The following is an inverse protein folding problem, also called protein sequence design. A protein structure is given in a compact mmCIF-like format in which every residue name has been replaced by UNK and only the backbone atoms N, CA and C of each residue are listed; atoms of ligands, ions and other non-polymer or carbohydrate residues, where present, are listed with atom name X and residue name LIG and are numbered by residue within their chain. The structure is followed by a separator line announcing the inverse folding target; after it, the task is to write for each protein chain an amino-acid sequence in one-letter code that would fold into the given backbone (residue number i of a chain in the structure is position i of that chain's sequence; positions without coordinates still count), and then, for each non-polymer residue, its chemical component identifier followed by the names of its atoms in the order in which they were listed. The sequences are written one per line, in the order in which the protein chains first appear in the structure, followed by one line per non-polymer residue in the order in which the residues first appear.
data_IF_818649898836
#
_entry.id   IF_818649898836
#
_cell.length_a   1.000
_cell.length_b   1.000
_cell.length_c   1.000
_cell.angle_alpha   90.00
_cell.angle_beta   90.00
_cell.angle_gamma   90.00
#
_symmetry.space_group_name_H-M   'P 1'
#
loop_
_entity.id
_entity.type
_entity.pdbx_description
1 polymer ?
#
# COMPACT_ATOMS: atom_id res chain seq x y z
N UNK A 1 -4.05 -32.59 9.31
CA UNK A 1 -3.47 -31.15 8.16
C UNK A 1 -2.70 -29.91 8.35
N UNK A 2 -1.60 -29.67 8.19
CA UNK A 2 -1.36 -28.43 8.87
C UNK A 2 -2.16 -27.29 7.87
N UNK A 3 -2.79 -25.95 8.99
CA UNK A 3 -3.14 -24.65 8.16
C UNK A 3 -2.57 -24.33 6.91
N UNK A 4 -0.98 -24.51 6.50
CA UNK A 4 -0.18 -24.52 5.31
C UNK A 4 -0.51 -26.10 4.19
N UNK A 5 -1.08 -26.52 4.58
CA UNK A 5 -1.27 -28.09 4.08
C UNK A 5 -2.67 -27.33 3.12
N UNK A 6 -3.77 -26.89 4.07
CA UNK A 6 -5.10 -26.45 3.55
C UNK A 6 -4.57 -25.44 2.53
N UNK A 7 -3.91 -24.38 3.07
CA UNK A 7 -3.70 -23.28 1.42
C UNK A 7 -3.00 -24.19 0.77
N UNK A 8 -2.27 -24.60 0.38
CA UNK A 8 -1.66 -25.40 -0.46
C UNK A 8 -2.78 -26.29 -1.61
N UNK A 9 -3.39 -26.97 -0.52
CA UNK A 9 -4.30 -27.81 -1.31
C UNK A 9 -5.55 -27.02 -2.15
N UNK A 10 -5.94 -26.05 -1.07
CA UNK A 10 -6.90 -24.93 -1.65
C UNK A 10 -6.35 -24.14 -3.37
N UNK A 11 -4.99 -23.83 -3.05
CA UNK A 11 -4.49 -23.17 -4.14
C UNK A 11 -4.67 -24.66 -5.26
N UNK A 12 -4.16 -26.17 -5.41
CA UNK A 12 -4.55 -26.82 -6.16
C UNK A 12 -5.29 -27.07 -6.58
N UNK A 13 -6.38 -26.91 -6.03
CA UNK A 13 -7.52 -27.40 -5.89
C UNK A 13 -8.46 -26.38 -6.53
N UNK A 14 -8.09 -24.80 -6.93
CA UNK A 14 -8.67 -23.66 -7.16
C UNK A 14 -8.29 -24.21 -9.33
N UNK A 15 -6.90 -24.33 -8.91
CA UNK A 15 -5.67 -24.49 -10.64
C UNK A 15 -6.32 -25.58 -11.44
N UNK A 16 -6.60 -26.61 -10.37
CA UNK A 16 -7.82 -27.99 -11.05
C UNK A 16 -9.38 -27.29 -11.58
N UNK A 17 -9.70 -26.73 -10.80
CA UNK A 17 -10.92 -25.65 -11.45
C UNK A 17 -10.68 -25.27 -12.85
N UNK A 18 -9.91 -24.01 -12.89
CA UNK A 18 -9.60 -23.51 -13.94
C UNK A 18 -9.17 -24.78 -15.33
N UNK A 19 -8.73 -25.70 -14.75
CA UNK A 19 -8.66 -26.18 -15.78
C UNK A 19 -9.39 -27.43 -16.61
N UNK A 20 -10.42 -27.65 -15.61
CA UNK A 20 -11.91 -28.57 -15.56
C UNK A 20 -12.40 -27.31 -16.58
N UNK A 21 -12.42 -25.96 -16.36
CA UNK A 21 -13.58 -25.13 -17.16
C UNK A 21 -12.89 -25.17 -18.55
N UNK A 22 -11.63 -24.72 -18.43
CA UNK A 22 -10.98 -24.32 -20.10
C UNK A 22 -11.30 -25.84 -20.39
N UNK A 23 -11.02 -27.27 -19.85
CA UNK A 23 -11.83 -28.49 -21.05
C UNK A 23 -13.23 -28.41 -21.08
N UNK A 24 -13.71 -28.18 -20.43
CA UNK A 24 -15.09 -27.71 -20.33
C UNK A 24 -15.75 -26.74 -21.57
N UNK A 25 -15.12 -26.10 -21.73
CA UNK A 25 -15.15 -24.98 -23.14
C UNK A 25 -14.78 -25.20 -23.97
N UNK A 26 -14.16 -26.19 -24.51
CA UNK A 26 -13.21 -26.74 -25.61
C UNK A 26 -14.67 -27.88 -25.67
N UNK A 27 -15.20 -28.93 -24.72
CA UNK A 27 -15.86 -29.79 -25.03
C UNK A 27 -16.94 -29.85 -25.12
N UNK A 28 -17.81 -28.80 -24.79
CA UNK A 28 -19.09 -28.08 -24.33
C UNK A 28 -19.48 -27.45 -25.18
N UNK A 29 -19.96 -27.16 -26.49
CA UNK A 29 -20.20 -26.17 -27.36
C UNK A 29 -21.28 -25.49 -26.79
N UNK A 30 -21.88 -25.68 -25.95
CA UNK A 30 -22.98 -24.62 -25.44
C UNK A 30 -22.32 -23.88 -24.32
N UNK A 31 -21.46 -24.33 -23.56
CA UNK A 31 -20.50 -23.61 -22.82
C UNK A 31 -19.76 -22.27 -23.48
N UNK A 32 -19.07 -23.29 -24.44
CA UNK A 32 -17.88 -22.44 -25.43
C UNK A 32 -18.91 -21.40 -25.96
N UNK A 33 -19.76 -21.35 -26.38
CA UNK A 33 -20.50 -20.08 -26.64
C UNK A 33 -21.11 -19.00 -26.04
N UNK A 34 -21.93 -19.37 -24.74
CA UNK A 34 -22.02 -18.97 -24.18
C UNK A 34 -20.48 -18.23 -23.57
N UNK A 35 -19.60 -18.34 -23.37
CA UNK A 35 -18.18 -17.44 -22.68
C UNK A 35 -18.06 -16.81 -23.42
N UNK A 36 -18.06 -16.95 -25.12
CA UNK A 36 -17.57 -16.11 -25.78
C UNK A 36 -18.50 -15.35 -26.07
N UNK A 37 -20.06 -14.84 -25.83
CA UNK A 37 -20.54 -14.17 -25.80
C UNK A 37 -20.37 -12.76 -24.71
N UNK A 38 -20.35 -13.72 -23.55
CA UNK A 38 -19.91 -12.97 -22.66
C UNK A 38 -18.56 -12.44 -22.44
N UNK A 39 -17.67 -12.86 -23.46
CA UNK A 39 -16.40 -12.48 -23.49
C UNK A 39 -16.24 -10.92 -24.82
N UNK A 40 -17.06 -11.06 -25.52
CA UNK A 40 -17.62 -9.94 -26.52
C UNK A 40 -18.50 -8.95 -26.16
N UNK A 41 -19.39 -9.59 -24.45
CA UNK A 41 -20.74 -8.55 -23.81
C UNK A 41 -19.58 -7.65 -22.96
N UNK A 42 -18.23 -8.10 -22.23
CA UNK A 42 -17.26 -7.49 -21.46
C UNK A 42 -16.50 -6.39 -22.85
N UNK A 43 -16.13 -6.96 -23.79
CA UNK A 43 -15.18 -6.23 -24.88
C UNK A 43 -16.34 -4.91 -24.84
N UNK A 44 -17.49 -4.93 -25.26
CA UNK A 44 -18.87 -4.01 -26.15
C UNK A 44 -18.97 -3.12 -25.06
N UNK A 45 -18.97 -3.25 -23.77
CA UNK A 45 -18.93 -2.44 -22.09
C UNK A 45 -17.72 -1.91 -21.60
N UNK A 46 -16.88 -1.86 -22.29
CA UNK A 46 -15.14 -0.94 -22.20
C UNK A 46 -15.15 0.30 -22.90
N UNK A 47 -15.19 1.21 -22.26
CA UNK A 47 -15.29 2.77 -22.44
C UNK A 47 -13.86 2.92 -23.44
N UNK A 48 -14.28 3.62 -24.61
CA UNK A 48 -12.83 4.01 -25.46
C UNK A 48 -12.63 5.87 -24.59
N UNK A 49 -11.42 6.20 -24.39
CA UNK A 49 -11.01 7.21 -24.53
C UNK A 49 -9.97 7.28 -25.76
N UNK A 50 -9.68 9.10 -26.10
CA UNK A 50 -8.91 9.57 -27.22
C UNK A 50 -7.53 10.15 -26.95
N UNK A 51 -6.62 9.61 -27.23
CA UNK A 51 -4.88 10.05 -27.36
C UNK A 51 -5.68 12.29 -27.28
N UNK A 52 -4.82 12.47 -27.18
CA UNK A 52 -4.51 14.02 -27.64
C UNK A 52 -3.96 13.84 -29.54
N UNK A 53 -3.85 12.61 -30.13
CA UNK A 53 -3.62 12.93 -31.24
C UNK A 53 -4.57 12.23 -31.58
N UNK A 54 -5.68 12.49 -31.48
CA UNK A 54 -7.02 11.82 -31.79
C UNK A 54 -7.30 9.70 -31.49
N UNK A 55 -6.30 8.81 -31.48
CA UNK A 55 -6.64 7.53 -31.80
C UNK A 55 -7.20 7.36 -30.79
N UNK A 56 -7.87 6.28 -31.17
CA UNK A 56 -9.42 5.47 -30.06
C UNK A 56 -8.39 4.74 -29.14
N UNK A 57 -8.51 4.34 -28.36
CA UNK A 57 -7.93 3.46 -27.10
C UNK A 57 -8.85 3.34 -25.83
N UNK A 58 -9.37 1.72 -25.86
CA UNK A 58 -9.86 1.23 -25.05
C UNK A 58 -9.23 1.25 -23.51
N UNK A 59 -10.16 2.01 -22.27
CA UNK A 59 -9.89 2.02 -21.46
C UNK A 59 -9.33 0.89 -20.23
N UNK A 60 -9.85 -0.27 -21.09
CA UNK A 60 -9.14 -1.73 -20.44
C UNK A 60 -8.60 -2.59 -21.66
N UNK A 61 -7.61 -3.16 -21.68
CA UNK A 61 -7.65 -3.16 -22.89
C UNK A 61 -7.34 -4.52 -22.65
N UNK A 62 -8.02 -5.69 -23.13
CA UNK A 62 -8.61 -6.77 -23.08
C UNK A 62 -7.63 -8.38 -24.18
N UNK A 63 -7.03 -9.02 -24.43
CA UNK A 63 -6.54 -10.00 -25.15
C UNK A 63 -7.30 -9.84 -26.11
N UNK A 64 -7.09 -10.02 -27.50
CA UNK A 64 -8.21 -10.63 -28.81
C UNK A 64 -7.45 -12.38 -28.91
N UNK A 65 -8.78 -12.59 -27.68
CA UNK A 65 -8.48 -13.95 -28.01
C UNK A 65 -10.41 -14.27 -28.43
N UNK A 66 -10.18 -15.25 -29.47
CA UNK A 66 -11.63 -15.88 -29.68
C UNK A 66 -11.97 -17.68 -29.71
N UNK A 67 -11.11 -18.34 -29.29
CA UNK A 67 -11.02 -19.51 -28.34
C UNK A 67 -11.94 -19.95 -27.19
N UNK A 68 -13.09 -20.61 -26.91
CA UNK A 68 -13.33 -20.51 -25.60
C UNK A 68 -12.79 -20.87 -24.21
N UNK A 69 -11.76 -22.19 -24.71
CA UNK A 69 -10.92 -22.63 -24.16
C UNK A 69 -10.14 -21.44 -23.13
N UNK A 70 -9.52 -20.58 -24.23
CA UNK A 70 -8.13 -19.60 -23.77
C UNK A 70 -9.30 -18.11 -23.00
N UNK A 71 -10.48 -17.80 -23.30
CA UNK A 71 -12.03 -17.07 -22.86
C UNK A 71 -11.65 -17.32 -21.28
N UNK A 72 -12.26 -19.09 -21.35
CA UNK A 72 -12.12 -19.39 -19.61
C UNK A 72 -10.56 -19.19 -18.47
N UNK A 73 -9.50 -19.34 -19.57
CA UNK A 73 -8.62 -19.38 -18.77
C UNK A 73 -8.26 -17.59 -18.25
N UNK A 74 -8.49 -16.60 -19.23
CA UNK A 74 -8.54 -16.02 -18.61
C UNK A 74 -9.42 -15.10 -17.60
N UNK A 75 -10.73 -15.48 -18.11
CA UNK A 75 -11.97 -15.44 -16.75
C UNK A 75 -11.81 -16.09 -15.27
N UNK A 76 -11.91 -17.38 -15.14
CA UNK A 76 -11.51 -18.06 -14.11
C UNK A 76 -10.34 -18.38 -13.79
N UNK A 77 -9.20 -17.56 -14.58
CA UNK A 77 -7.67 -18.01 -14.08
C UNK A 77 -7.43 -16.40 -13.68
N UNK A 78 -6.98 -15.61 -14.60
CA UNK A 78 -6.91 -14.22 -14.22
C UNK A 78 -7.60 -13.17 -13.54
N UNK A 79 -8.81 -13.58 -14.01
CA UNK A 79 -9.98 -12.76 -13.70
C UNK A 79 -10.00 -11.13 -14.32
N UNK A 80 -11.13 -10.44 -14.61
CA UNK A 80 -10.71 -8.97 -14.80
C UNK A 80 -10.59 -8.25 -13.65
N UNK A 81 -9.88 -7.25 -14.09
CA UNK A 81 -9.81 -6.10 -13.03
C UNK A 81 -10.85 -5.94 -12.02
N UNK A 82 -10.56 -6.38 -10.26
CA UNK A 82 -11.27 -6.24 -8.96
C UNK A 82 -12.40 -7.46 -9.12
N UNK A 83 -12.19 -8.51 -9.99
CA UNK A 83 -12.52 -9.55 -10.11
C UNK A 83 -11.40 -10.78 -9.32
N UNK A 84 -11.87 -12.11 -8.59
CA UNK A 84 -10.90 -12.63 -8.23
C UNK A 84 -10.23 -14.00 -9.29
N UNK A 85 -9.45 -14.21 -9.32
CA UNK A 85 -8.34 -13.78 -8.12
C UNK A 85 -7.49 -13.14 -8.25
N UNK A 86 -8.09 -11.88 -8.49
CA UNK A 86 -7.45 -10.06 -8.72
C UNK A 86 -5.98 -10.23 -9.20
N UNK A 87 -5.30 -11.36 -9.77
CA UNK A 87 -4.02 -11.13 -10.59
C UNK A 87 -4.10 -10.01 -11.37
N UNK A 88 -5.14 -9.36 -12.48
CA UNK A 88 -5.46 -8.68 -13.31
C UNK A 88 -4.86 -7.21 -12.34
N UNK A 89 -5.73 -7.17 -11.28
CA UNK A 89 -6.12 -6.01 -10.68
C UNK A 89 -6.78 -6.25 -9.03
N UNK A 90 -6.28 -5.81 -7.62
CA UNK A 90 -7.50 -5.98 -6.48
C UNK A 90 -9.05 -4.64 -6.88
N UNK A 91 -8.91 -3.61 -7.66
CA UNK A 91 -10.03 -3.17 -7.65
C UNK A 91 -9.91 -2.78 -9.25
N UNK A 92 -11.50 -2.71 -9.93
CA UNK A 92 -11.68 -2.65 -11.32
C UNK A 92 -11.68 -1.72 -12.05
N UNK A 93 -11.26 -0.37 -11.22
CA UNK A 93 -10.54 0.74 -12.06
C UNK A 93 -9.31 1.18 -11.39
N UNK A 94 -8.72 0.67 -10.80
CA UNK A 94 -7.25 0.95 -10.44
C UNK A 94 -7.07 2.49 -10.40
N UNK A 95 -6.11 2.81 -10.84
CA UNK A 95 -5.88 4.32 -10.93
C UNK A 95 -6.44 5.22 -12.21
N UNK A 96 -7.62 4.47 -12.67
CA UNK A 96 -7.96 5.17 -14.03
C UNK A 96 -8.82 6.57 -13.64
N UNK A 97 -7.95 7.71 -14.05
CA UNK A 97 -8.61 9.20 -13.83
C UNK A 97 -10.16 8.98 -14.64
N UNK A 98 -11.38 9.15 -13.84
CA UNK A 98 -12.73 9.46 -14.21
C UNK A 98 -12.50 9.77 -15.68
N UNK A 99 -13.51 9.31 -16.73
CA UNK A 99 -13.67 10.10 -18.23
C UNK A 99 -13.93 11.91 -17.78
N UNK A 100 -12.68 12.73 -18.36
CA UNK A 100 -13.04 14.12 -18.14
C UNK A 100 -13.20 13.78 -20.01
N UNK A 101 -14.33 14.43 -19.37
CA UNK A 101 -14.89 15.20 -21.81
C UNK A 101 -13.00 15.97 -21.62
N UNK A 102 -12.60 15.68 -22.42
CA UNK A 102 -11.26 16.37 -22.97
C UNK A 102 -12.33 17.84 -23.35
N UNK A 103 -12.29 18.58 -22.43
CA UNK A 103 -12.63 20.05 -22.99
C UNK A 103 -12.10 20.25 -24.22
N UNK A 104 -12.87 20.20 -25.36
CA UNK A 104 -12.77 21.29 -26.61
C UNK A 104 -12.73 22.38 -25.99
N UNK A 105 -11.78 23.18 -26.42
CA UNK A 105 -11.75 24.58 -26.07
C UNK A 105 -12.68 25.49 -26.54
N UNK A 106 -13.61 24.74 -26.76
CA UNK A 106 -15.22 25.88 -27.08
C UNK A 106 -16.02 25.38 -24.93
N UNK A 107 -15.86 26.95 -25.16
CA UNK A 107 -16.38 26.94 -23.79
C UNK A 107 -17.79 26.36 -23.50
N UNK A 108 -17.95 25.88 -22.13
CA UNK A 108 -19.14 25.54 -21.87
C UNK A 108 -19.28 25.77 -20.32
N UNK A 109 -19.56 26.94 -20.04
CA UNK A 109 -20.18 27.38 -18.90
C UNK A 109 -21.48 26.98 -18.51
N UNK A 110 -21.68 26.21 -17.74
CA UNK A 110 -22.90 26.32 -16.72
C UNK A 110 -23.25 24.77 -16.59
N UNK A 111 -23.04 23.37 -16.41
CA UNK A 111 -23.00 22.66 -16.24
C UNK A 111 -22.66 22.10 -14.60
N UNK A 112 -23.57 21.90 -13.60
CA UNK A 112 -23.74 21.54 -12.50
C UNK A 112 -22.08 20.52 -12.33
N UNK A 113 -21.31 20.51 -11.74
CA UNK A 113 -19.98 19.86 -11.12
C UNK A 113 -20.43 18.81 -10.13
N UNK A 114 -20.81 17.80 -10.95
CA UNK A 114 -21.04 16.54 -10.16
C UNK A 114 -19.63 16.49 -9.71
N UNK A 115 -19.42 16.70 -8.15
CA UNK A 115 -18.22 15.87 -7.82
C UNK A 115 -17.94 14.55 -8.23
N UNK A 116 -16.93 14.45 -8.88
CA UNK A 116 -16.46 13.02 -9.28
C UNK A 116 -15.34 13.27 -8.07
N UNK A 117 -15.54 11.65 -7.54
CA UNK A 117 -14.52 10.89 -6.81
C UNK A 117 -13.11 11.23 -7.20
N UNK A 118 -12.10 12.52 -6.66
CA UNK A 118 -11.15 12.85 -6.66
C UNK A 118 -10.35 11.68 -6.15
N UNK A 119 -10.11 10.60 -7.22
CA UNK A 119 -8.94 9.50 -7.27
C UNK A 119 -7.37 9.88 -6.49
N UNK A 120 -7.25 9.71 -4.97
CA UNK A 120 -6.22 9.75 -4.68
C UNK A 120 -4.89 9.03 -5.16
N UNK A 121 -3.80 9.81 -5.24
CA UNK A 121 -2.66 9.17 -6.05
C UNK A 121 -1.94 8.13 -5.44
N UNK A 122 -1.23 7.58 -6.31
CA UNK A 122 -0.61 6.28 -5.31
C UNK A 122 0.67 6.77 -4.91
N UNK A 123 1.53 7.72 -5.46
CA UNK A 123 2.62 8.59 -4.95
C UNK A 123 2.82 8.39 -2.96
N UNK A 124 3.25 8.05 -2.31
CA UNK A 124 3.93 8.02 -0.97
C UNK A 124 5.30 8.68 -1.07
N UNK A 125 5.54 9.69 -0.14
CA UNK A 125 7.18 9.96 -0.32
C UNK A 125 7.81 10.00 1.50
N UNK A 126 8.62 9.23 1.13
CA UNK A 126 9.37 8.75 2.11
C UNK A 126 10.07 9.75 2.70
N UNK A 127 10.46 9.90 4.24
CA UNK A 127 11.02 11.30 4.41
C UNK A 127 11.47 11.18 6.14
N UNK A 128 12.62 11.37 6.44
CA UNK A 128 13.35 11.61 7.76
C UNK A 128 14.47 12.02 8.09
N UNK A 129 14.52 12.88 8.49
CA UNK A 129 16.18 13.55 8.82
C UNK A 129 16.43 14.58 9.76
N UNK A 130 17.47 14.64 10.59
CA UNK A 130 17.42 15.48 11.88
C UNK A 130 16.46 15.60 12.90
N UNK A 131 16.11 16.88 13.42
CA UNK A 131 14.82 17.06 14.33
C UNK A 131 13.20 16.84 13.64
N UNK A 132 12.39 16.37 14.85
CA UNK A 132 11.21 16.66 13.90
C UNK A 132 10.39 17.98 13.20
N UNK A 133 10.64 19.26 13.52
CA UNK A 133 10.79 20.49 12.80
C UNK A 133 11.70 20.43 11.15
N UNK A 134 12.49 19.79 11.32
CA UNK A 134 13.07 20.09 9.66
C UNK A 134 12.60 18.51 9.03
N UNK A 135 11.85 17.39 9.21
CA UNK A 135 11.34 16.57 9.10
C UNK A 135 9.92 16.82 8.42
N UNK A 136 9.09 18.12 9.55
CA UNK A 136 8.10 18.75 8.76
C UNK A 136 8.21 19.78 7.70
N UNK A 137 9.31 20.62 7.71
CA UNK A 137 9.66 21.19 6.61
C UNK A 137 9.82 20.42 5.26
N UNK A 138 10.42 19.60 5.34
CA UNK A 138 10.76 18.84 4.32
C UNK A 138 8.97 18.11 3.98
N UNK A 139 8.38 17.57 4.76
CA UNK A 139 6.94 16.99 4.31
C UNK A 139 6.17 18.12 3.72
N UNK A 140 6.38 19.27 4.10
CA UNK A 140 5.41 20.42 3.56
C UNK A 140 5.98 20.62 2.18
N UNK A 141 7.63 20.52 2.07
CA UNK A 141 7.55 21.10 1.00
C UNK A 141 7.80 19.86 0.08
N UNK A 142 7.76 18.57 -0.15
CA UNK A 142 7.18 17.85 -0.43
C UNK A 142 6.07 17.01 -1.07
N UNK A 143 5.32 18.27 -0.56
CA UNK A 143 3.56 17.51 -0.32
C UNK A 143 2.90 19.25 -1.37
N UNK A 144 3.59 20.13 -1.57
CA UNK A 144 3.43 21.09 -1.63
C UNK A 144 2.74 21.47 -3.18
N UNK A 145 2.57 20.33 -4.06
CA UNK A 145 1.78 20.34 -5.00
C UNK A 145 0.72 19.19 -4.91
N UNK A 146 0.66 18.72 -4.22
CA UNK A 146 -0.13 17.48 -3.77
C UNK A 146 -1.41 17.84 -3.06
N UNK A 147 -2.63 17.15 -3.54
CA UNK A 147 -3.79 17.10 -3.32
C UNK A 147 -4.17 16.02 -1.89
N UNK A 148 -3.59 15.20 -2.04
CA UNK A 148 -3.56 13.75 -1.37
C UNK A 148 -1.69 13.82 -0.12
N UNK A 149 -2.15 14.23 1.16
CA UNK A 149 -0.79 14.20 1.43
C UNK A 149 -0.79 13.06 2.08
N UNK A 150 -0.04 11.68 1.48
CA UNK A 150 0.70 10.66 1.92
C UNK A 150 1.90 10.81 2.20
N UNK A 151 2.15 10.36 3.56
CA UNK A 151 3.62 11.16 4.14
C UNK A 151 3.92 8.93 4.59
N UNK A 152 5.07 9.11 4.48
CA UNK A 152 6.29 7.58 4.89
C UNK A 152 7.38 8.55 5.43
N UNK A 153 7.58 8.02 6.38
CA UNK A 153 8.08 8.17 8.41
C UNK A 153 9.28 7.69 8.26
N UNK A 154 10.68 7.59 8.32
CA UNK A 154 11.74 7.20 8.62
C UNK A 154 12.31 7.61 9.67
N UNK A 155 12.61 6.49 10.60
CA UNK A 155 12.83 7.19 11.94
C UNK A 155 14.86 6.92 12.05
N UNK A 156 15.33 7.46 12.78
CA UNK A 156 16.76 7.16 13.27
C UNK A 156 16.94 6.17 14.01
N UNK A 157 18.19 6.07 13.70
CA UNK A 157 18.76 4.86 14.62
C UNK A 157 18.54 4.18 16.03
N UNK A 158 18.70 5.59 16.69
CA UNK A 158 17.88 5.75 18.21
C UNK A 158 16.62 5.29 18.56
N UNK A 159 15.91 5.94 17.85
CA UNK A 159 14.21 6.04 17.67
C UNK A 159 13.91 4.36 17.07
N UNK A 160 14.55 4.10 15.82
CA UNK A 160 13.91 2.47 15.63
C UNK A 160 14.56 1.72 16.81
N UNK A 161 15.51 1.89 17.39
CA UNK A 161 15.72 0.63 18.65
C UNK A 161 14.86 0.70 19.96
N UNK A 162 14.15 2.15 19.70
CA UNK A 162 13.94 2.09 21.36
C UNK A 162 14.48 2.93 22.34
N UNK A 163 15.68 3.92 21.89
CA UNK A 163 16.86 4.18 22.54
C UNK A 163 16.30 5.87 22.34
N UNK A 164 16.28 6.72 23.78
CA UNK A 164 15.90 7.68 23.93
C UNK A 164 17.27 8.79 23.38
N UNK A 165 17.28 9.77 23.17
CA UNK A 165 18.44 10.74 22.25
C UNK A 165 19.67 11.38 23.06
N UNK A 166 18.97 11.16 24.41
CA UNK A 166 19.99 11.13 25.79
C UNK A 166 20.69 10.58 26.67
N UNK A 167 20.47 9.14 25.31
CA UNK A 167 21.23 7.81 25.84
C UNK A 167 22.79 7.72 25.58
N UNK A 168 23.78 7.36 26.91
CA UNK A 168 24.90 7.50 26.21
C UNK A 168 25.13 6.67 24.99
N UNK A 169 26.35 7.42 24.27
CA UNK A 169 27.37 6.67 22.73
C UNK A 169 26.09 6.43 21.61
N UNK A 170 25.11 7.51 22.21
CA UNK A 170 23.97 7.35 20.56
C UNK A 170 24.05 9.06 20.02
N UNK A 171 24.78 10.24 20.82
CA UNK A 171 24.88 11.69 20.03
C UNK A 171 24.96 11.58 18.59
N UNK A 172 26.47 10.88 17.99
CA UNK A 172 26.32 11.05 16.18
C UNK A 172 25.38 10.00 15.63
N UNK A 173 24.29 9.43 15.95
CA UNK A 173 23.23 8.55 15.43
C UNK A 173 22.12 9.83 15.66
N UNK A 174 21.69 10.22 16.04
CA UNK A 174 20.28 11.31 16.34
C UNK A 174 20.21 11.88 14.85
N UNK A 175 19.08 11.99 14.51
CA UNK A 175 18.62 12.50 13.14
C UNK A 175 19.60 11.94 12.27
N UNK A 176 20.40 10.89 12.48
CA UNK A 176 21.05 9.93 10.97
C UNK A 176 20.03 9.14 9.93
N UNK A 177 19.78 9.66 8.91
CA UNK A 177 19.28 8.67 7.70
C UNK A 177 17.95 8.02 8.74
N UNK A 178 16.88 9.18 9.52
CA UNK A 178 15.97 9.38 9.77
C UNK A 178 15.51 10.29 10.71
N UNK A 179 14.22 10.63 11.01
CA UNK A 179 14.03 11.65 12.34
C UNK A 179 14.39 11.06 13.67
N UNK A 180 14.63 11.93 14.32
CA UNK A 180 14.71 11.41 16.36
C UNK A 180 13.43 11.76 16.70
N UNK A 181 12.82 11.09 17.45
CA UNK A 181 11.76 11.10 18.32
C UNK A 181 11.40 10.02 19.09
N UNK A 182 11.57 11.27 20.21
CA UNK A 182 11.82 10.63 21.99
C UNK A 182 10.27 10.85 22.28
N UNK A 183 9.22 11.60 22.10
CA UNK A 183 8.51 11.85 22.85
C UNK A 183 7.21 12.43 21.65
N UNK A 184 6.09 12.50 22.75
CA UNK A 184 4.55 12.61 21.84
C UNK A 184 4.59 14.15 21.24
N UNK A 185 5.72 14.83 22.03
CA UNK A 185 6.31 15.88 21.88
C UNK A 185 6.67 16.66 20.70
N UNK A 186 7.89 15.42 19.76
CA UNK A 186 8.12 15.69 18.91
C UNK A 186 7.25 14.95 17.48
N UNK A 187 6.29 14.21 18.15
CA UNK A 187 5.18 13.81 16.82
C UNK A 187 4.28 14.69 16.98
N UNK A 188 4.11 15.08 17.85
CA UNK A 188 3.26 16.84 17.17
C UNK A 188 3.62 17.52 16.35
N UNK A 189 5.17 17.90 16.60
CA UNK A 189 6.26 19.02 15.82
C UNK A 189 6.21 18.45 14.80
N UNK A 190 6.55 17.09 14.40
CA UNK A 190 6.47 16.27 13.28
C UNK A 190 5.80 16.18 12.09
N UNK A 191 4.44 16.40 12.28
CA UNK A 191 2.91 16.39 11.57
C UNK A 191 2.28 17.62 11.94
N UNK A 192 2.81 18.87 12.40
CA UNK A 192 2.43 20.03 12.36
C UNK A 192 2.01 20.84 11.08
N UNK A 193 0.80 21.68 11.40
CA UNK A 193 0.29 22.44 9.85
C UNK A 193 -0.39 21.03 8.92
N UNK A 194 -0.11 19.37 9.22
CA UNK A 194 -1.20 18.35 8.62
C UNK A 194 -2.92 18.36 9.74
N UNK A 195 -3.77 17.87 8.57
CA UNK A 195 -4.55 17.96 9.48
C UNK A 195 -4.77 15.91 9.26
N UNK A 196 -4.70 15.33 10.79
CA UNK A 196 -4.74 14.02 10.80
C UNK A 196 -5.27 13.25 10.54
N UNK A 197 -6.74 14.18 11.10
CA UNK A 197 -8.02 13.01 10.81
C UNK A 197 -8.66 13.37 9.26
N UNK A 198 -7.76 14.26 8.17
CA UNK A 198 -8.63 14.19 7.03
C UNK A 198 -8.81 13.19 6.50
N UNK A 199 -10.08 12.81 5.10
CA UNK A 199 -9.74 11.84 4.43
C UNK A 199 -8.76 11.75 3.14
N UNK A 200 -8.10 13.07 3.33
CA UNK A 200 -6.98 13.23 2.53
C UNK A 200 -5.47 13.43 2.99
N UNK A 201 -5.50 12.67 3.88
CA UNK A 201 -4.09 12.27 5.11
C UNK A 201 -3.72 11.20 5.11
N UNK A 202 -2.71 10.97 5.13
CA UNK A 202 -2.16 9.46 5.09
C UNK A 202 -0.96 9.26 6.22
N UNK A 203 -0.48 9.05 7.19
CA UNK A 203 0.55 8.31 7.53
C UNK A 203 1.43 7.44 7.95
N UNK A 204 2.12 6.78 6.71
CA UNK A 204 2.72 5.81 7.07
C UNK A 204 4.09 5.49 7.46
N UNK A 205 4.52 4.87 8.70
CA UNK A 205 5.67 4.63 9.84
C UNK A 205 6.35 3.38 9.28
N UNK A 206 7.38 3.75 8.90
CA UNK A 206 8.96 2.18 8.80
C UNK A 206 9.50 2.21 10.20
N UNK A 207 8.62 1.77 11.18
CA UNK A 207 9.00 1.24 12.26
C UNK A 207 8.65 -0.31 12.70
N UNK A 208 9.59 -0.94 13.51
CA UNK A 208 9.40 -2.37 13.86
C UNK A 208 9.39 -2.81 15.53
N UNK A 209 10.67 -2.71 16.04
CA UNK A 209 10.94 -3.00 17.20
C UNK A 209 9.92 -2.24 18.27
N UNK A 210 10.11 -0.72 18.20
CA UNK A 210 8.89 -0.37 19.62
C UNK A 210 7.72 0.19 18.77
N UNK A 211 7.56 -0.47 17.02
CA UNK A 211 6.17 -0.04 16.76
C UNK A 211 4.78 0.35 17.73
N UNK A 212 4.68 -0.34 18.45
CA UNK A 212 3.40 0.29 19.80
C UNK A 212 3.91 1.03 20.20
N UNK A 213 4.99 1.57 20.48
CA UNK A 213 5.00 3.17 21.28
C UNK A 213 5.04 4.33 20.42
N UNK A 214 5.52 4.01 19.46
CA UNK A 214 5.26 5.11 18.10
C UNK A 214 4.37 5.18 17.62
N UNK A 215 3.07 3.83 17.64
CA UNK A 215 1.63 4.10 17.58
C UNK A 215 1.18 5.05 18.56
N UNK A 216 1.28 4.31 19.33
CA UNK A 216 0.83 5.47 21.08
C UNK A 216 1.15 6.58 20.85
N UNK A 217 2.35 7.22 20.54
CA UNK A 217 2.84 8.68 20.21
C UNK A 217 2.08 9.21 19.43
N UNK A 218 1.62 8.46 18.20
CA UNK A 218 1.46 9.43 16.76
C UNK A 218 -0.55 9.29 17.48
N UNK A 219 -0.96 8.28 18.11
CA UNK A 219 -2.26 8.65 18.35
C UNK A 219 -2.67 9.81 19.45
N UNK A 220 -1.56 9.75 20.76
CA UNK A 220 -1.51 11.07 21.44
C UNK A 220 -1.48 12.32 20.60
N UNK A 221 -0.59 12.59 20.12
CA UNK A 221 -0.13 13.66 19.19
C UNK A 221 -1.32 14.05 18.34
N UNK A 222 -2.24 13.12 17.86
CA UNK A 222 -3.68 13.60 17.21
C UNK A 222 -4.54 13.63 18.42
N UNK A 223 -4.71 13.28 19.13
CA UNK A 223 -5.53 13.18 20.23
C UNK A 223 -5.63 14.83 20.84
N UNK A 224 -4.05 15.39 21.01
CA UNK A 224 -3.70 16.73 21.79
C UNK A 224 -3.91 17.37 20.60
N UNK A 225 -3.99 17.53 19.21
CA UNK A 225 -4.16 18.63 18.45
C UNK A 225 -6.17 18.21 17.90
N UNK A 226 -6.59 17.34 17.71
CA UNK A 226 -7.68 17.04 17.68
C UNK A 226 -9.05 16.23 18.18
N UNK A 227 -8.51 16.33 19.85
CA UNK A 227 -9.08 15.73 20.38
C UNK A 227 -9.66 14.08 20.06
N UNK A 228 -10.32 12.83 21.13
CA UNK A 228 -10.07 12.07 21.28
C UNK A 228 -11.02 11.23 19.86
N UNK A 229 -12.05 12.19 19.97
CA UNK A 229 -12.89 11.57 18.21
C UNK A 229 -12.25 11.66 16.81
N UNK A 230 -10.79 12.09 16.94
CA UNK A 230 -10.12 11.68 15.54
C UNK A 230 -9.34 10.53 15.60
N UNK A 231 -9.57 10.08 16.19
CA UNK A 231 -8.89 8.38 16.70
C UNK A 231 -9.54 7.06 15.57
N UNK A 232 -10.63 7.42 15.33
CA UNK A 232 -11.57 6.78 14.17
C UNK A 232 -11.12 7.00 12.77
N UNK A 233 -10.88 8.01 12.30
CA UNK A 233 -10.63 8.83 11.45
C UNK A 233 -8.94 8.84 11.21
N UNK A 234 -8.10 8.51 11.40
CA UNK A 234 -6.94 7.93 10.99
C UNK A 234 -6.47 7.09 10.58
N UNK A 235 -5.69 7.84 9.26
CA UNK A 235 -6.05 6.75 7.84
C UNK A 235 -4.30 6.63 8.29
N UNK A 236 -3.06 5.36 8.02
CA UNK A 236 -2.28 5.19 8.17
C UNK A 236 -1.80 3.50 7.90
N UNK A 237 -0.41 3.34 7.99
CA UNK A 237 0.15 2.47 8.10
C UNK A 237 1.22 2.30 9.20
N UNK A 238 1.32 1.22 10.10
CA UNK A 238 2.80 0.90 11.21
C UNK A 238 3.35 -0.19 10.11
N UNK A 239 4.69 -0.33 10.22
CA UNK A 239 5.15 -1.40 9.18
C UNK A 239 5.28 -2.94 10.59
N UNK A 240 5.85 -2.88 11.37
CA UNK A 240 5.42 -3.52 12.39
C UNK A 240 5.74 -5.37 12.06
N UNK A 241 6.46 -5.48 11.26
CA UNK A 241 6.92 -6.48 10.64
C UNK A 241 8.00 -7.59 11.36
N UNK A 242 7.98 -7.94 11.93
CA UNK A 242 8.99 -8.79 13.02
C UNK A 242 9.98 -9.59 12.52
N UNK A 243 9.20 -10.36 11.60
CA UNK A 243 10.08 -11.66 10.38
C UNK A 243 11.01 -11.11 9.62
N UNK A 244 10.59 -10.18 9.04
CA UNK A 244 11.52 -9.78 8.36
C UNK A 244 12.76 -8.60 9.07
N UNK A 245 12.84 -8.44 10.68
CA UNK A 245 13.89 -8.43 11.28
C UNK A 245 14.95 -8.73 11.39
N UNK A 246 14.09 -10.42 11.98
CA UNK A 246 14.75 -11.11 12.28
C UNK A 246 15.83 -11.83 10.45
N UNK A 247 15.05 -11.94 9.94
CA UNK A 247 15.50 -12.56 8.33
C UNK A 247 16.86 -11.27 7.75
N UNK A 248 16.53 -10.00 8.22
CA UNK A 248 17.34 -9.31 7.52
C UNK A 248 17.26 -7.92 7.56
N UNK A 249 16.48 -7.24 8.41
CA UNK A 249 16.75 -5.48 9.00
C UNK A 249 17.28 -4.98 9.90
N UNK A 250 17.18 -6.50 10.87
CA UNK A 250 18.28 -6.28 12.27
C UNK A 250 17.67 -5.98 13.28
N UNK A 251 16.43 -4.45 13.36
CA UNK A 251 15.95 -3.88 14.23
C UNK A 251 14.69 -4.59 15.05
N UNK A 252 15.54 -5.93 15.35
CA UNK A 252 14.52 -6.34 16.71
C UNK A 252 15.07 -5.94 18.45
N UNK A 253 14.70 -5.63 18.87
CA UNK A 253 14.57 -5.44 20.51
C UNK A 253 14.12 -6.54 21.03
N UNK A 254 12.80 -6.90 21.10
CA UNK A 254 11.93 -7.76 21.96
C UNK A 254 12.35 -9.28 20.98
N UNK A 255 12.16 -10.60 21.74
CA UNK A 255 12.17 -11.23 21.46
C UNK A 255 10.83 -12.03 20.35
N UNK A 256 10.88 -12.79 19.38
CA UNK A 256 9.73 -12.78 18.29
C UNK A 256 8.47 -13.34 19.09
N UNK A 257 7.98 -13.80 20.12
CA UNK A 257 6.96 -14.21 20.76
C UNK A 257 6.39 -12.97 21.24
N UNK A 258 7.08 -12.15 22.06
CA UNK A 258 6.07 -11.19 22.46
C UNK A 258 5.89 -9.86 21.19
N UNK A 259 7.33 -9.66 20.62
CA UNK A 259 6.90 -8.66 19.39
C UNK A 259 5.52 -9.51 18.77
N UNK A 260 5.44 -10.24 18.32
CA UNK A 260 4.09 -11.03 17.91
C UNK A 260 2.74 -10.66 19.00
N UNK A 261 3.39 -10.88 20.17
CA UNK A 261 1.93 -10.39 20.64
C UNK A 261 1.52 -9.03 21.06
N UNK A 262 2.60 -8.37 20.65
CA UNK A 262 2.38 -6.87 20.62
C UNK A 262 1.72 -6.16 19.26
N UNK A 263 2.34 -7.26 18.54
CA UNK A 263 1.76 -6.71 17.49
C UNK A 263 -0.13 -7.31 16.99
N UNK A 264 -0.25 -7.97 17.79
CA UNK A 264 -1.86 -8.54 17.75
C UNK A 264 -2.62 -7.42 18.84
N UNK A 265 -1.93 -7.09 19.89
CA UNK A 265 -2.80 -6.00 20.92
C UNK A 265 -2.66 -5.01 19.61
N UNK A 266 -2.08 -4.52 18.71
CA UNK A 266 -1.94 -3.49 18.23
C UNK A 266 -3.33 -3.73 17.35
N UNK A 267 -3.49 -4.57 16.20
CA UNK A 267 -4.32 -5.14 15.29
C UNK A 267 -5.93 -5.12 16.45
N UNK A 268 -5.75 -5.77 17.50
CA UNK A 268 -6.78 -5.71 18.16
C UNK A 268 -7.48 -4.23 18.94
N UNK A 269 -6.77 -3.94 18.63
CA UNK A 269 -6.92 -1.67 19.55
C UNK A 269 -7.27 -0.94 17.73
N UNK A 270 -6.94 -1.26 16.65
CA UNK A 270 -7.22 -0.73 15.62
C UNK A 270 -8.51 -0.66 15.44
N UNK A 271 -9.02 -2.37 15.25
CA UNK A 271 -9.99 -3.19 15.24
C UNK A 271 -10.85 -2.07 15.93
N UNK A 272 -10.94 -2.54 17.39
CA UNK A 272 -12.12 -1.88 18.50
C UNK A 272 -11.96 -0.60 18.27
N UNK A 273 -10.91 0.40 18.13
CA UNK A 273 -11.29 1.52 18.06
C UNK A 273 -11.84 2.06 16.37
N UNK A 274 -12.02 1.36 15.63
CA UNK A 274 -12.70 1.22 14.23
C UNK A 274 -11.08 2.53 13.60
N UNK A 275 -10.23 2.60 14.25
CA UNK A 275 -9.18 3.36 13.32
C UNK A 275 -8.78 2.71 11.60
N UNK A 276 -8.43 3.67 10.97
CA UNK A 276 -7.93 3.34 9.60
C UNK A 276 -6.54 3.21 9.30
N UNK A 277 -6.04 2.66 10.78
CA UNK A 277 -4.46 2.34 10.46
C UNK A 277 -4.27 1.00 10.59
N UNK A 278 -3.75 0.64 9.25
CA UNK A 278 -2.67 -0.80 9.18
C UNK A 278 -1.98 -0.96 10.44
N UNK A 279 -2.13 -1.67 11.25
CA UNK A 279 -0.98 -1.92 12.35
C UNK A 279 -0.01 -3.01 11.27
N UNK A 280 -0.06 -3.25 10.64
CA UNK A 280 1.20 -4.45 9.91
C UNK A 280 1.22 -4.29 8.03
N UNK A 281 2.64 -3.69 8.44
CA UNK A 281 2.40 -4.19 6.88
C UNK A 281 3.90 -5.23 6.04
N UNK A 282 3.38 -6.30 5.40
CA UNK A 282 4.23 -7.23 5.38
C UNK A 282 5.27 -6.91 4.34
N UNK A 283 6.38 -6.74 4.39
CA UNK A 283 7.55 -6.31 3.45
C UNK A 283 8.69 -6.90 2.99
N UNK A 284 8.43 -8.04 3.10
CA UNK A 284 8.99 -9.00 2.50
C UNK A 284 10.46 -8.53 1.36
N UNK A 285 9.82 -8.49 0.53
CA UNK A 285 10.05 -7.97 -1.38
C UNK A 285 11.71 -6.82 -0.89
N UNK A 286 11.30 -5.92 -0.19
CA UNK A 286 11.83 -4.72 -0.18
C UNK A 286 13.32 -4.61 0.56
N UNK A 287 13.22 -5.28 2.04
CA UNK A 287 14.61 -5.64 2.85
C UNK A 287 15.22 -6.76 2.07
N UNK A 288 14.85 -7.96 1.19
CA UNK A 288 16.03 -8.91 1.45
C UNK A 288 16.23 -8.57 -0.18
N UNK A 289 15.21 -8.04 -0.92
CA UNK A 289 16.02 -7.61 -2.57
C UNK A 289 17.59 -6.46 -1.97
N UNK A 290 17.19 -5.79 -1.08
CA UNK A 290 18.61 -4.77 -0.83
C UNK A 290 19.78 -5.52 -0.24
N UNK A 291 19.21 -6.65 0.63
CA UNK A 291 20.40 -7.75 0.76
C UNK A 291 20.82 -8.55 -0.16
N UNK A 292 20.19 -8.90 -1.33
CA UNK A 292 20.83 -9.28 -2.28
C UNK A 292 21.39 -8.70 -3.17
N UNK A 293 20.93 -7.65 -3.08
CA UNK A 293 22.08 -6.61 -4.02
C UNK A 293 23.38 -6.42 -3.36
N UNK A 294 23.45 -6.35 -1.76
CA UNK A 294 24.64 -5.60 -1.14
C UNK A 294 25.78 -6.70 -0.98
N UNK A 295 25.21 -8.04 -1.08
CA UNK A 295 25.69 -9.61 -1.38
C UNK A 295 26.54 -9.51 -2.71
N UNK A 296 25.66 -8.98 -3.49
CA UNK A 296 26.09 -9.37 -4.89
C UNK A 296 27.53 -8.36 -5.16
N UNK A 297 27.27 -6.91 -4.31
CA UNK A 297 27.65 -5.75 -4.93
C UNK A 297 29.42 -6.25 -4.00
N UNK A 298 29.48 -6.84 -2.38
CA UNK A 298 30.45 -7.04 -1.77
C UNK A 298 31.41 -8.39 -3.16
N UNK A 299 30.34 -9.51 -3.54
CA UNK A 299 30.72 -10.31 -3.71
C UNK A 299 31.69 -9.72 -5.86
N UNK A 300 31.08 -8.96 -6.25
CA UNK A 300 31.86 -8.28 -7.13
C UNK A 300 33.20 -7.53 -6.76
N UNK A 301 33.31 -7.15 -5.65
CA UNK A 301 34.75 -6.49 -4.81
C UNK A 301 35.66 -7.12 -4.08
N UNK A 302 34.81 -8.37 -3.69
CA UNK A 302 36.18 -9.66 -3.06
C UNK A 302 36.10 -10.97 -3.69
N UNK A 303 36.57 -10.94 -4.99
CA UNK A 303 36.38 -12.45 -5.58
C UNK A 303 36.61 -13.44 -5.27
N UNK A 304 37.65 -13.29 -4.04
CA UNK A 304 38.11 -14.54 -3.21
C UNK A 304 37.28 -15.60 -3.01
#
# INVERSE_FOLDING_TARGET
MSKLGQVVESVENYNKFVLDQVKRARTDEKFGRELLGRWNDVKAKIPTTRTPTGLPLPRLALPEIDEPGEIARYLFGEGLPGEFPYLNAAYREMYLEPVREIESFEKNAGKAETKIPQLEEPTRLFSGLMLAEDTNERFHYLTRHQRTHRLSTAFDGPTLYGIDSDADGVFGKIGEGGVAIDTVEDMVRLYDGFDLGSANFSASMTISGPAPIIMAMYIAAAKRRFGPKVVPKLRGTIQADIFKEVQAQNETIFPIEPSLRFLTDMVEFTTHRRSRLNASAASRLYSFERIRVRRNVRRAWNPD
#
